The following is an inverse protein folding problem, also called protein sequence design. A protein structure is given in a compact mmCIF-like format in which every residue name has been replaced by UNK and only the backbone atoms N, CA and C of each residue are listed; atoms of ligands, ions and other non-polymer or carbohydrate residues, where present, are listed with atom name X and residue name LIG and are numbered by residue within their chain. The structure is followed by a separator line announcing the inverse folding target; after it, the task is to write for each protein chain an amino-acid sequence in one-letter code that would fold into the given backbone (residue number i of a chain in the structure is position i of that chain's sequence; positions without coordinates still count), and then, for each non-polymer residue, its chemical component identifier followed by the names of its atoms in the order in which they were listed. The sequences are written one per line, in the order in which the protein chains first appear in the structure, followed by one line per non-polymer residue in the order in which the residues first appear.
data_IF_805856221468
#
_entry.id   IF_805856221468
#
_cell.length_a   1.000
_cell.length_b   1.000
_cell.length_c   1.000
_cell.angle_alpha   90.00
_cell.angle_beta   90.00
_cell.angle_gamma   90.00
#
_symmetry.space_group_name_H-M   'P 1'
#
loop_
_entity.id
_entity.type
_entity.pdbx_description
1 polymer ?
#
# COMPACT_ATOMS: atom_id res chain seq x y z
N UNK A 1 -4.55 30.83 -53.42
CA UNK A 1 -4.39 29.54 -52.67
C UNK A 1 -3.89 29.85 -51.39
N UNK A 2 -5.05 30.00 -50.10
CA UNK A 2 -4.82 30.28 -49.06
C UNK A 2 -5.15 28.98 -47.86
N UNK A 3 -3.93 28.66 -47.26
CA UNK A 3 -4.01 26.88 -46.75
C UNK A 3 -4.42 27.29 -45.46
N UNK A 4 -5.27 25.82 -44.79
CA UNK A 4 -5.88 26.13 -43.68
C UNK A 4 -4.82 26.33 -42.53
N UNK A 5 -5.59 27.55 -41.38
CA UNK A 5 -5.49 27.85 -40.53
C UNK A 5 -6.14 27.36 -39.46
N UNK A 6 -6.12 25.93 -39.20
CA UNK A 6 -6.77 24.71 -38.55
C UNK A 6 -6.12 23.83 -37.53
N UNK A 7 -4.86 23.43 -38.23
CA UNK A 7 -4.39 22.18 -37.52
C UNK A 7 -3.63 22.61 -36.47
N UNK A 8 -3.17 23.45 -36.38
CA UNK A 8 -1.56 24.42 -35.31
C UNK A 8 -2.20 24.28 -34.12
N UNK A 9 -3.61 24.10 -33.72
CA UNK A 9 -4.20 24.54 -32.68
C UNK A 9 -4.15 23.36 -31.71
N UNK A 10 -4.52 22.43 -32.34
CA UNK A 10 -4.56 20.55 -31.85
C UNK A 10 -3.65 19.93 -31.17
N UNK A 11 -2.11 20.58 -31.56
CA UNK A 11 -1.22 19.98 -31.22
C UNK A 11 -0.48 20.11 -29.81
N UNK A 12 -1.02 21.25 -29.16
CA UNK A 12 -0.88 21.48 -27.56
C UNK A 12 -1.11 21.15 -26.69
N UNK A 13 -2.72 20.15 -27.21
CA UNK A 13 -2.86 19.60 -25.71
C UNK A 13 -3.19 18.20 -25.54
N UNK A 14 -1.49 17.66 -26.30
CA UNK A 14 -1.15 16.12 -26.18
C UNK A 14 -0.33 15.70 -24.72
N UNK A 15 -0.51 16.78 -23.85
CA UNK A 15 -0.17 16.28 -22.43
C UNK A 15 -0.95 14.62 -21.87
N UNK A 16 -0.34 13.62 -21.80
CA UNK A 16 -0.75 12.57 -21.40
C UNK A 16 -1.42 12.91 -19.88
N UNK A 17 -2.87 12.80 -19.88
CA UNK A 17 -3.19 12.73 -18.52
C UNK A 17 -2.23 12.55 -17.42
N UNK A 18 -1.76 13.35 -16.40
CA UNK A 18 -0.94 12.70 -15.55
C UNK A 18 -1.30 12.00 -14.88
N UNK A 19 -1.48 10.71 -14.36
CA UNK A 19 -2.05 9.53 -13.76
C UNK A 19 -2.55 10.45 -12.03
N UNK A 20 -3.42 10.49 -11.88
CA UNK A 20 -4.23 10.80 -10.62
C UNK A 20 -3.70 9.61 -9.69
N UNK A 21 -2.13 10.05 -8.80
CA UNK A 21 -1.34 8.86 -8.05
C UNK A 21 -2.47 7.67 -7.43
N UNK A 22 -2.40 6.71 -7.65
CA UNK A 22 -3.32 5.92 -7.13
C UNK A 22 -2.91 5.75 -5.47
N UNK A 23 -3.38 5.77 -4.65
CA UNK A 23 -3.53 5.77 -3.37
C UNK A 23 -2.63 4.05 -2.85
N UNK A 24 -3.07 3.34 -3.48
CA UNK A 24 -2.86 2.21 -3.65
C UNK A 24 -1.32 1.93 -4.37
N UNK A 25 -0.41 2.26 -3.82
CA UNK A 25 1.07 1.75 -4.31
C UNK A 25 0.92 0.21 -3.84
N UNK A 26 0.43 -1.17 -4.71
CA UNK A 26 0.76 -2.43 -4.43
C UNK A 26 2.00 -3.10 -4.37
N UNK A 27 2.87 -2.42 -5.06
CA UNK A 27 4.23 -2.79 -5.48
C UNK A 27 5.37 -2.60 -4.64
N UNK A 28 5.69 -3.41 -4.01
CA UNK A 28 7.23 -3.30 -3.28
C UNK A 28 7.31 -5.26 -3.16
N UNK A 29 8.61 -5.18 -2.61
CA UNK A 29 8.86 -6.90 -2.07
C UNK A 29 8.02 -7.56 -1.08
N UNK A 30 7.45 -8.72 -0.74
CA UNK A 30 6.51 -9.34 0.22
C UNK A 30 7.51 -8.76 1.44
N UNK A 31 6.66 -8.28 2.49
CA UNK A 31 7.23 -8.73 3.70
C UNK A 31 7.49 -9.52 4.30
N UNK A 32 8.96 -10.33 5.07
CA UNK A 32 8.69 -11.56 5.57
C UNK A 32 8.03 -11.53 6.37
N UNK A 33 7.91 -13.25 6.67
CA UNK A 33 6.42 -13.56 7.24
C UNK A 33 4.81 -13.30 6.86
N UNK A 34 4.83 -12.43 5.91
CA UNK A 34 3.79 -12.39 5.18
C UNK A 34 3.30 -13.38 4.20
N UNK A 35 4.20 -13.97 4.04
CA UNK A 35 4.15 -14.99 2.14
C UNK A 35 2.90 -16.11 2.81
N UNK A 36 2.63 -16.66 3.72
CA UNK A 36 1.46 -17.03 4.05
C UNK A 36 0.92 -16.79 5.26
N UNK A 37 -0.35 -16.96 5.88
CA UNK A 37 -1.05 -16.97 7.08
C UNK A 37 -0.18 -17.63 7.63
N UNK A 38 -0.03 -17.50 8.85
CA UNK A 38 1.05 -17.57 10.05
C UNK A 38 0.02 -18.60 11.35
N UNK A 39 -1.13 -18.88 10.78
CA UNK A 39 -2.61 -19.28 11.64
C UNK A 39 -2.70 -20.43 10.55
N UNK A 40 -3.14 -20.14 9.24
CA UNK A 40 -4.11 -21.05 8.52
C UNK A 40 -3.30 -21.73 7.30
N UNK A 41 -2.21 -21.21 6.96
CA UNK A 41 -0.63 -21.58 6.28
C UNK A 41 -1.72 -20.88 4.56
N UNK A 42 -2.64 -20.30 4.18
CA UNK A 42 -3.33 -19.53 3.28
C UNK A 42 -2.35 -18.67 2.76
N UNK A 43 -2.14 -18.76 1.55
CA UNK A 43 -1.25 -17.72 0.37
C UNK A 43 -1.90 -16.34 0.34
N UNK A 44 -3.81 -16.83 0.22
CA UNK A 44 -4.36 -15.72 -0.28
C UNK A 44 -4.86 -14.26 1.18
N UNK A 45 -3.84 -13.61 1.27
CA UNK A 45 -3.61 -12.47 1.97
C UNK A 45 -3.87 -10.95 1.49
N UNK A 46 -4.75 -10.19 1.72
CA UNK A 46 -5.03 -8.72 1.33
C UNK A 46 -3.57 -8.22 2.60
N UNK A 47 -2.62 -7.47 1.58
CA UNK A 47 -1.84 -6.48 2.26
C UNK A 47 -1.40 -5.24 1.77
N UNK A 48 -1.76 -4.18 2.83
CA UNK A 48 -1.80 -3.20 2.71
C UNK A 48 -0.96 -2.20 3.50
N UNK A 49 -0.19 -1.24 3.17
CA UNK A 49 1.45 -0.90 3.37
C UNK A 49 0.60 0.62 3.72
N UNK A 50 0.92 0.92 4.83
CA UNK A 50 1.24 2.27 5.67
C UNK A 50 1.67 2.46 6.64
N UNK A 51 1.74 4.43 6.77
CA UNK A 51 2.77 4.84 7.68
C UNK A 51 1.70 4.90 9.30
N UNK A 52 2.20 4.44 10.31
CA UNK A 52 1.57 3.86 11.74
C UNK A 52 1.75 5.74 12.24
N UNK A 53 1.21 6.17 13.14
CA UNK A 53 1.04 7.53 13.91
C UNK A 53 2.25 7.59 14.39
N UNK A 54 3.26 6.52 14.98
CA UNK A 54 4.09 6.23 15.13
C UNK A 54 5.53 6.99 14.49
N UNK A 55 5.19 6.86 13.43
CA UNK A 55 6.36 7.39 12.07
C UNK A 55 6.88 6.01 11.47
N UNK A 56 6.46 5.05 11.84
CA UNK A 56 6.98 3.31 11.52
C UNK A 56 6.31 3.48 10.21
N UNK A 57 6.69 2.52 9.09
CA UNK A 57 6.35 1.60 8.12
C UNK A 57 5.65 0.49 8.27
N UNK A 58 5.03 0.11 8.22
CA UNK A 58 3.80 -0.87 8.77
C UNK A 58 3.21 -2.02 7.35
N UNK A 59 2.92 -2.87 7.15
CA UNK A 59 1.57 -3.49 6.69
C UNK A 59 1.08 -3.80 7.65
N UNK A 60 -0.23 -3.89 7.26
CA UNK A 60 -1.76 -4.64 7.62
C UNK A 60 -1.69 -5.90 6.46
N UNK A 61 -2.07 -6.88 7.33
CA UNK A 61 -1.92 -8.10 6.03
C UNK A 61 -3.27 -8.58 7.04
N UNK A 62 -4.66 -9.35 6.38
CA UNK A 62 -5.90 -9.82 6.23
C UNK A 62 -5.92 -10.58 5.64
N UNK A 63 -5.93 -12.03 6.38
CA UNK A 63 -6.26 -13.64 5.55
C UNK A 63 -7.96 -13.67 4.89
N UNK A 64 -7.76 -13.72 3.89
CA UNK A 64 -9.24 -14.01 3.64
C UNK A 64 -9.81 -15.53 3.60
N UNK A 65 -9.20 -16.75 4.01
CA UNK A 65 -9.94 -18.07 4.50
C UNK A 65 -9.89 -18.51 5.63
N UNK A 66 -9.10 -17.64 6.73
CA UNK A 66 -9.42 -17.88 8.32
C UNK A 66 -9.52 -16.29 8.76
N UNK A 67 -9.86 -15.68 8.34
CA UNK A 67 -10.32 -13.77 8.89
C UNK A 67 -9.41 -13.23 9.63
N UNK A 68 -8.01 -13.96 9.73
CA UNK A 68 -6.98 -13.26 10.64
C UNK A 68 -6.30 -12.32 10.33
N UNK A 69 -5.67 -11.15 11.33
CA UNK A 69 -5.44 -10.02 10.87
C UNK A 69 -4.36 -9.72 11.89
N UNK A 70 -3.40 -9.28 10.93
CA UNK A 70 -1.52 -8.77 11.75
C UNK A 70 -1.16 -7.66 10.93
N UNK A 71 -0.16 -6.85 11.94
CA UNK A 71 0.58 -5.99 11.33
C UNK A 71 2.41 -6.23 11.30
N UNK A 72 2.73 -5.88 10.62
CA UNK A 72 4.12 -6.36 10.31
C UNK A 72 5.04 -4.88 9.84
N UNK A 73 6.10 -4.68 10.35
CA UNK A 73 7.05 -3.80 10.34
C UNK A 73 7.53 -3.81 8.55
N UNK A 74 7.59 -2.81 8.17
CA UNK A 74 7.81 -3.29 6.27
C UNK A 74 9.37 -3.33 6.20
N UNK A 75 9.77 -2.89 7.09
CA UNK A 75 11.50 -3.37 7.82
C UNK A 75 12.06 -4.12 8.88
N UNK A 76 11.09 -5.13 9.20
CA UNK A 76 11.43 -6.32 10.23
C UNK A 76 11.38 -7.29 9.65
N UNK A 77 12.01 -8.03 10.65
CA UNK A 77 11.84 -9.76 10.17
C UNK A 77 11.20 -10.39 10.32
N UNK A 78 9.80 -10.05 10.67
CA UNK A 78 8.60 -10.73 10.05
C UNK A 78 8.34 -11.35 11.14
N UNK A 79 8.29 -10.54 12.10
CA UNK A 79 7.28 -10.74 13.86
C UNK A 79 6.66 -10.06 13.29
N UNK A 80 5.32 -10.20 14.03
CA UNK A 80 3.97 -9.33 14.30
C UNK A 80 4.01 -8.58 15.22
N UNK A 81 3.95 -6.93 14.84
CA UNK A 81 3.85 -5.45 15.26
C UNK A 81 3.08 -6.47 16.86
N UNK A 82 3.20 -5.70 18.11
CA UNK A 82 2.44 -5.76 18.98
C UNK A 82 0.86 -4.49 18.78
N UNK A 83 0.52 -4.85 19.67
CA UNK A 83 -1.26 -3.59 19.46
C UNK A 83 -0.71 -2.77 19.82
N UNK A 84 0.18 -2.42 20.85
CA UNK A 84 0.97 -1.00 21.57
C UNK A 84 1.80 -0.27 20.58
N UNK A 85 2.80 -1.33 19.75
CA UNK A 85 3.22 -0.56 18.69
C UNK A 85 2.09 -0.39 18.02
N UNK A 86 1.62 -1.17 17.00
CA UNK A 86 0.10 -0.30 16.22
C UNK A 86 -0.49 1.01 16.10
N UNK A 87 -0.86 0.68 17.43
CA UNK A 87 -1.91 2.11 17.53
C UNK A 87 -0.97 3.08 18.11
N UNK A 88 0.42 3.45 18.80
CA UNK A 88 1.22 4.20 18.99
C UNK A 88 0.71 4.45 20.70
N UNK A 89 1.34 3.98 21.67
CA UNK A 89 0.54 3.86 23.08
C UNK A 89 0.29 5.06 23.39
N UNK A 90 -0.85 5.57 23.49
CA UNK A 90 -1.35 6.69 23.84
C UNK A 90 -2.49 6.51 25.48
N UNK A 91 -2.07 5.60 26.30
CA UNK A 91 -3.13 4.84 26.93
C UNK A 91 -3.33 4.39 28.70
N UNK A 92 -2.20 5.13 29.60
CA UNK A 92 -2.51 4.83 31.01
C UNK A 92 -2.51 6.30 31.58
N UNK A 93 -2.99 6.80 31.52
CA UNK A 93 -3.06 8.15 32.57
C UNK A 93 -4.58 7.54 33.39
#
# INVERSE_FOLDING_TARGET
MARRRGDAARARDARPPEPLGSVSQPSGPVVPGTEACAHCGSTELTRIRMTLSSGRPAVFVSCAACERTGWFALDGDGEPLGRDEVVGGDGSA
#
